data_IF_160687410576
#
_entry.id   IF_160687410576
#
_cell.length_a   1.000
_cell.length_b   1.000
_cell.length_c   1.000
_cell.angle_alpha   90.00
_cell.angle_beta   90.00
_cell.angle_gamma   90.00
#
_symmetry.space_group_name_H-M   'P 1'
#
loop_
_entity.id
_entity.type
_entity.pdbx_description
1 polymer ?
#
# COMPACT_ATOMS: atom_id res chain seq x y z
N UNK A 1 -9.46 -1.61 -23.87
CA UNK A 1 -10.23 -0.21 -23.41
C UNK A 1 -10.75 -0.27 -22.19
N UNK A 2 -11.16 -1.53 -21.42
CA UNK A 2 -11.19 -0.98 -20.05
C UNK A 2 -10.11 -0.49 -19.15
N UNK A 3 -8.79 -1.52 -18.78
CA UNK A 3 -7.87 -0.45 -18.52
C UNK A 3 -7.93 0.99 -18.59
N UNK A 4 -7.43 1.93 -19.43
CA UNK A 4 -7.79 3.19 -20.00
C UNK A 4 -8.89 3.59 -18.91
N UNK A 5 -10.10 3.48 -19.15
CA UNK A 5 -11.29 3.96 -18.77
C UNK A 5 -10.98 3.59 -16.71
N UNK A 6 -10.01 2.70 -15.66
CA UNK A 6 -9.90 2.69 -15.02
C UNK A 6 -8.73 3.74 -14.16
N UNK A 7 -7.57 3.69 -15.43
CA UNK A 7 -6.34 5.04 -15.15
C UNK A 7 -7.62 6.60 -15.04
N UNK A 8 -8.11 6.54 -16.35
CA UNK A 8 -8.99 7.38 -15.91
C UNK A 8 -9.46 8.06 -15.00
N UNK A 9 -10.53 7.09 -14.19
CA UNK A 9 -11.28 6.89 -12.78
C UNK A 9 -9.81 7.75 -11.83
N UNK A 10 -9.36 6.98 -11.61
CA UNK A 10 -8.01 7.13 -10.75
C UNK A 10 -7.20 8.79 -11.13
N UNK A 11 -7.23 9.21 -12.07
CA UNK A 11 -6.70 10.64 -12.91
C UNK A 11 -7.70 11.43 -12.41
N UNK A 12 -9.05 11.16 -12.52
CA UNK A 12 -9.83 12.20 -12.08
C UNK A 12 -10.18 12.10 -10.07
N UNK A 13 -9.44 11.26 -9.47
CA UNK A 13 -10.05 11.39 -8.27
C UNK A 13 -8.89 11.78 -7.71
N UNK A 14 -7.57 11.64 -8.30
CA UNK A 14 -6.40 12.16 -7.74
C UNK A 14 -6.23 13.91 -8.07
N UNK A 15 -7.00 14.29 -9.37
CA UNK A 15 -7.58 15.81 -9.93
C UNK A 15 -7.96 16.52 -8.94
N UNK A 16 -9.24 15.75 -8.46
CA UNK A 16 -10.02 16.73 -7.07
C UNK A 16 -9.44 16.74 -6.07
N UNK A 17 -8.53 15.66 -5.59
CA UNK A 17 -7.78 15.98 -4.52
C UNK A 17 -6.62 16.56 -4.52
N UNK A 18 -6.03 17.36 -5.67
CA UNK A 18 -4.97 18.08 -6.09
C UNK A 18 -3.36 17.14 -5.53
N UNK A 19 -3.50 16.26 -6.20
CA UNK A 19 -2.38 15.15 -5.95
C UNK A 19 -1.59 15.05 -7.17
N UNK A 20 -2.21 15.69 -8.27
CA UNK A 20 -1.41 15.29 -9.58
C UNK A 20 -0.17 15.99 -9.86
N UNK A 21 0.07 17.12 -8.74
CA UNK A 21 1.65 17.49 -9.48
C UNK A 21 2.06 17.63 -8.08
N UNK A 22 1.92 16.39 -7.21
CA UNK A 22 3.07 16.31 -6.55
C UNK A 22 3.98 15.20 -6.84
N UNK A 23 5.19 15.04 -6.88
CA UNK A 23 6.03 14.29 -6.60
C UNK A 23 5.67 13.04 -5.94
N UNK A 24 6.02 11.59 -7.17
CA UNK A 24 5.24 10.84 -6.47
C UNK A 24 5.18 9.36 -7.29
N UNK A 25 4.38 8.52 -6.61
CA UNK A 25 3.47 6.86 -7.91
C UNK A 25 2.43 6.81 -7.07
N UNK A 26 1.35 6.50 -7.82
CA UNK A 26 0.02 5.27 -7.26
C UNK A 26 0.05 4.02 -7.94
N UNK A 27 0.90 3.87 -8.72
CA UNK A 27 1.16 2.24 -8.87
C UNK A 27 2.68 1.84 -8.87
N UNK A 28 2.79 0.84 -8.16
CA UNK A 28 4.01 -0.11 -8.45
C UNK A 28 4.04 -1.29 -8.96
N UNK A 29 3.09 -1.65 -9.41
CA UNK A 29 2.55 -2.79 -10.53
C UNK A 29 1.55 -2.44 -11.73
N UNK A 30 2.01 -2.87 -12.84
CA UNK A 30 1.26 -2.63 -14.05
C UNK A 30 -0.39 -2.77 -14.36
N UNK A 31 -0.63 -2.05 -15.36
CA UNK A 31 -2.20 -1.64 -15.08
C UNK A 31 -2.91 -2.70 -14.98
N UNK A 32 -2.45 -3.98 -15.85
CA UNK A 32 -2.88 -5.33 -15.79
C UNK A 32 -3.55 -5.68 -14.70
N UNK A 33 -3.09 -5.24 -13.30
CA UNK A 33 -3.14 -5.47 -11.99
C UNK A 33 -4.55 -5.12 -11.73
N UNK A 34 -4.89 -3.96 -12.15
CA UNK A 34 -6.43 -3.43 -12.15
C UNK A 34 -7.65 -4.28 -11.98
N UNK A 35 -7.44 -5.28 -11.85
CA UNK A 35 -8.89 -6.61 -11.94
C UNK A 35 -8.76 -7.14 -10.99
N UNK A 36 -10.27 -8.37 -11.14
CA UNK A 36 -10.14 -8.93 -9.75
C UNK A 36 -9.19 -9.85 -9.25
N UNK A 37 -8.61 -9.90 -8.15
CA UNK A 37 -7.28 -10.48 -7.82
C UNK A 37 -7.36 -10.75 -6.13
N UNK A 38 -6.39 -12.08 -5.67
CA UNK A 38 -6.67 -11.77 -4.41
C UNK A 38 -5.92 -11.53 -3.79
N UNK A 39 -4.71 -10.78 -4.31
CA UNK A 39 -3.84 -9.80 -3.26
C UNK A 39 -3.96 -8.43 -3.89
N UNK A 40 -3.37 -7.65 -2.48
CA UNK A 40 -3.40 -6.37 -2.55
C UNK A 40 -2.10 -5.53 -1.83
N UNK A 41 -0.64 -5.31 -2.57
CA UNK A 41 0.25 -5.18 -1.46
C UNK A 41 0.25 -3.41 -1.15
N UNK A 42 0.83 -3.57 0.42
CA UNK A 42 0.22 -1.63 0.47
C UNK A 42 1.67 -1.53 0.85
N UNK A 43 2.87 -0.65 0.79
CA UNK A 43 3.62 -0.02 1.04
C UNK A 43 2.88 1.60 1.77
N UNK A 44 4.57 2.30 2.59
CA UNK A 44 3.88 3.00 2.79
C UNK A 44 3.87 4.45 2.30
N UNK A 45 4.92 4.95 1.48
CA UNK A 45 4.86 5.89 0.62
C UNK A 45 6.34 5.73 -0.12
N UNK A 46 6.47 6.04 -1.91
CA UNK A 46 7.34 6.60 -2.43
C UNK A 46 8.59 6.81 -1.67
N UNK A 47 10.06 6.73 -1.73
CA UNK A 47 11.21 6.70 -1.50
C UNK A 47 11.77 7.71 -2.10
N UNK A 48 12.48 8.63 -1.36
CA UNK A 48 13.57 9.51 -2.03
C UNK A 48 12.77 10.91 -1.74
N UNK A 49 13.44 12.15 -2.28
CA UNK A 49 13.27 13.36 -2.10
C UNK A 49 12.16 14.27 -3.04
N UNK A 50 11.57 14.86 -2.47
CA UNK A 50 10.01 15.80 -3.40
C UNK A 50 10.45 16.58 -4.29
N UNK A 51 11.73 16.83 -4.22
CA UNK A 51 12.28 18.20 -4.73
C UNK A 51 13.85 18.02 -5.31
N UNK A 52 13.96 16.40 -5.86
CA UNK A 52 14.61 15.98 -6.50
C UNK A 52 14.09 16.01 -8.06
N UNK A 53 15.99 16.52 -8.50
CA UNK A 53 15.55 17.16 -10.32
C UNK A 53 15.36 15.57 -10.94
N UNK A 54 14.34 15.74 -11.56
CA UNK A 54 13.73 14.49 -12.55
C UNK A 54 13.36 13.55 -12.33
N UNK A 55 12.50 13.92 -11.03
CA UNK A 55 11.74 12.89 -10.10
C UNK A 55 10.14 13.44 -10.82
N UNK A 56 9.42 12.60 -11.18
CA UNK A 56 8.19 12.28 -12.38
C UNK A 56 6.85 13.10 -11.10
N UNK A 57 6.59 13.69 -11.38
CA UNK A 57 4.99 14.09 -10.97
C UNK A 57 3.92 13.16 -10.75
N UNK A 58 2.90 12.50 -9.73
CA UNK A 58 1.96 11.93 -10.01
C UNK A 58 1.33 11.48 -11.13
N UNK A 59 1.13 12.54 -11.87
CA UNK A 59 -0.01 12.48 -13.32
C UNK A 59 1.42 11.88 -14.17
N UNK A 60 2.55 12.35 -13.86
CA UNK A 60 3.54 11.60 -15.45
C UNK A 60 3.32 10.47 -14.85
N UNK A 61 3.65 9.56 -13.78
CA UNK A 61 4.44 8.44 -13.63
C UNK A 61 2.99 7.36 -13.93
N UNK A 62 1.33 7.99 -13.66
CA UNK A 62 -0.02 7.20 -14.08
C UNK A 62 -0.34 7.55 -15.63
N UNK A 63 0.46 8.42 -15.97
CA UNK A 63 -0.16 8.41 -17.56
C UNK A 63 1.02 7.66 -18.50
N UNK A 64 2.49 7.61 -17.52
CA UNK A 64 3.31 6.98 -18.46
C UNK A 64 3.05 5.51 -19.18
N UNK A 65 3.17 6.18 -20.79
CA UNK A 65 2.87 4.96 -21.46
C UNK A 65 3.70 3.78 -22.10
N UNK A 66 5.00 4.06 -21.59
CA UNK A 66 6.31 3.35 -22.04
C UNK A 66 6.71 1.81 -21.27
N UNK A 67 5.61 2.14 -20.13
CA UNK A 67 5.55 0.92 -19.10
C UNK A 67 5.47 -0.04 -19.66
N UNK A 68 5.80 -1.82 -19.82
CA UNK A 68 5.06 -2.73 -20.31
C UNK A 68 3.57 -3.05 -19.25
N UNK A 69 2.96 -3.89 -19.86
CA UNK A 69 1.69 -3.60 -19.16
C UNK A 69 2.15 -5.22 -17.56
N UNK A 70 3.19 -5.83 -17.43
CA UNK A 70 3.24 -6.76 -16.55
C UNK A 70 4.77 -6.23 -15.60
N UNK A 71 4.84 -4.69 -16.09
CA UNK A 71 5.97 -3.76 -15.07
C UNK A 71 5.44 -4.28 -13.52
N UNK A 72 6.78 -4.19 -13.13
CA UNK A 72 6.80 -4.64 -11.40
C UNK A 72 7.68 -3.29 -10.92
N UNK A 73 7.52 -2.38 -10.44
CA UNK A 73 8.64 -1.24 -9.67
C UNK A 73 9.66 -2.40 -9.09
N UNK A 74 9.40 -3.37 -8.44
CA UNK A 74 10.14 -4.15 -7.50
C UNK A 74 10.76 -4.93 -7.56
N UNK A 75 10.86 -5.24 -9.34
CA UNK A 75 11.47 -6.12 -10.33
C UNK A 75 12.29 -5.02 -11.34
N UNK A 76 11.84 -4.57 -12.23
CA UNK A 76 12.24 -3.44 -12.95
C UNK A 76 12.66 -2.07 -12.62
N UNK A 77 12.35 -1.59 -11.49
CA UNK A 77 12.87 -0.15 -11.22
C UNK A 77 14.37 -0.25 -10.35
N UNK A 78 15.13 1.34 -11.25
CA UNK A 78 16.45 1.26 -10.89
C UNK A 78 16.09 1.77 -9.32
N UNK A 79 16.16 1.09 -7.87
CA UNK A 79 16.12 1.58 -6.98
C UNK A 79 17.93 2.28 -6.16
N UNK A 80 17.65 3.37 -5.67
CA UNK A 80 18.87 3.49 -5.14
C UNK A 80 19.26 2.74 -3.64
N UNK A 81 18.08 1.72 -3.02
CA UNK A 81 18.18 0.90 -1.99
C UNK A 81 18.01 -0.37 -2.63
N UNK A 82 18.61 -1.09 -3.20
CA UNK A 82 18.79 -2.62 -3.60
C UNK A 82 18.22 -3.31 -2.52
N UNK A 83 18.83 -3.07 -1.27
CA UNK A 83 18.37 -4.27 0.09
C UNK A 83 16.75 -4.11 -0.50
N UNK A 84 16.00 -3.12 0.04
CA UNK A 84 14.43 -2.93 -0.06
C UNK A 84 13.89 -3.73 -1.04
N UNK A 85 14.39 -3.32 -2.62
CA UNK A 85 14.03 -4.18 -3.53
C UNK A 85 14.26 -5.83 -3.31
N UNK A 86 15.15 -6.04 -2.90
CA UNK A 86 16.05 -7.45 -3.02
C UNK A 86 15.20 -8.36 -1.63
N UNK A 87 14.52 -7.27 -0.51
CA UNK A 87 13.72 -8.23 0.26
C UNK A 87 12.43 -8.19 0.03
N UNK A 88 11.63 -7.47 -0.52
CA UNK A 88 10.14 -7.93 -1.40
C UNK A 88 10.05 -8.75 -2.38
N UNK A 89 11.38 -8.78 -3.06
CA UNK A 89 11.63 -9.88 -4.48
C UNK A 89 11.57 -11.47 -3.54
N UNK A 90 12.44 -11.08 -2.61
CA UNK A 90 12.62 -12.75 -1.72
C UNK A 90 11.18 -12.95 -0.86
N UNK A 91 10.60 -12.05 -0.31
CA UNK A 91 9.10 -12.22 0.09
C UNK A 91 8.52 -12.80 -0.72
N UNK A 92 8.30 -12.35 -2.06
CA UNK A 92 7.12 -12.84 -2.81
C UNK A 92 7.81 -14.26 -3.55
N UNK A 93 8.52 -14.41 -3.74
CA UNK A 93 9.57 -15.51 -4.09
C UNK A 93 9.14 -16.47 -2.92
N UNK A 94 9.32 -16.15 -1.63
CA UNK A 94 9.48 -17.53 -0.67
C UNK A 94 7.74 -17.29 -0.47
N UNK A 95 6.83 -16.50 -0.50
CA UNK A 95 5.36 -16.86 -0.78
C UNK A 95 4.65 -17.76 -2.13
N UNK A 96 5.29 -18.08 -2.81
CA UNK A 96 5.13 -18.72 -4.31
C UNK A 96 4.11 -17.19 -4.91
N UNK A 97 3.95 -16.41 -4.75
CA UNK A 97 3.04 -15.09 -5.60
C UNK A 97 4.12 -14.90 -6.53
N UNK A 98 3.46 -14.34 -7.85
CA UNK A 98 4.07 -13.70 -8.75
C UNK A 98 3.81 -12.09 -8.59
N UNK A 99 5.05 -11.13 -8.31
CA UNK A 99 4.32 -9.66 -8.07
C UNK A 99 3.52 -8.89 -9.18
N UNK A 100 3.74 -9.37 -10.58
CA UNK A 100 3.23 -8.96 -11.86
C UNK A 100 2.02 -8.96 -11.40
N UNK A 101 1.50 -10.15 -10.83
CA UNK A 101 -0.46 -10.26 -11.00
C UNK A 101 -0.98 -9.52 -9.57
N UNK A 102 0.27 -9.17 -8.98
CA UNK A 102 -0.52 -8.48 -7.58
C UNK A 102 -0.58 -7.10 -7.53
N UNK A 103 -1.69 -6.40 -7.47
CA UNK A 103 -1.78 -5.19 -7.21
C UNK A 103 -0.94 -4.24 -6.85
N UNK A 104 0.06 -3.58 -6.61
CA UNK A 104 0.91 -3.18 -5.41
C UNK A 104 1.18 -1.19 -5.69
N UNK A 105 1.09 -0.61 -4.47
CA UNK A 105 0.94 0.55 -4.08
C UNK A 105 1.12 1.07 -2.79
N UNK A 106 1.59 2.30 -2.57
CA UNK A 106 1.54 2.44 -1.50
C UNK A 106 0.44 3.65 -0.37
N UNK A 107 0.51 3.27 0.48
CA UNK A 107 -0.81 4.31 1.23
C UNK A 107 -0.53 5.51 0.71
N UNK A 108 0.48 6.41 1.42
CA UNK A 108 0.46 7.68 0.62
C UNK A 108 1.46 7.73 -1.02
N UNK A 109 0.91 8.11 -2.02
CA UNK A 109 1.24 8.51 -3.16
C UNK A 109 2.38 9.86 -3.38
N UNK A 110 2.63 10.17 -2.38
CA UNK A 110 3.57 11.49 -2.66
C UNK A 110 4.95 10.99 -2.13
N UNK A 111 5.93 11.35 -2.44
CA UNK A 111 7.10 10.93 -2.19
C UNK A 111 7.75 11.64 -1.17
N UNK A 112 8.33 10.74 -0.10
CA UNK A 112 9.44 11.49 0.95
C UNK A 112 10.30 10.29 1.74
N UNK A 113 11.79 11.16 1.99
CA UNK A 113 12.26 9.60 2.19
C UNK A 113 12.09 9.43 3.75
N UNK A 114 11.36 9.60 4.60
CA UNK A 114 10.92 9.41 5.46
C UNK A 114 9.91 10.05 6.37
N UNK A 115 9.22 9.70 7.74
CA UNK A 115 8.17 10.41 7.99
C UNK A 115 8.22 11.88 8.52
N UNK A 116 10.02 12.02 9.03
CA UNK A 116 10.06 13.06 9.60
C UNK A 116 10.74 13.92 8.82
N UNK A 117 11.04 13.66 7.70
CA UNK A 117 11.32 14.63 6.52
C UNK A 117 9.66 14.96 5.50
N UNK A 118 8.69 14.88 5.98
CA UNK A 118 8.09 14.83 4.76
C UNK A 118 7.38 16.36 4.99
N UNK A 119 7.46 17.14 3.62
CA UNK A 119 7.19 18.42 3.42
C UNK A 119 5.95 18.71 3.60
N UNK A 120 5.51 19.72 4.96
CA UNK A 120 4.42 20.52 4.83
C UNK A 120 4.29 21.18 3.45
N UNK A 121 3.28 21.70 3.57
CA UNK A 121 2.69 22.59 2.27
C UNK A 121 2.59 23.91 2.89
N UNK A 122 2.08 23.76 4.07
CA UNK A 122 2.09 25.07 5.15
C UNK A 122 2.62 25.15 6.37
N UNK A 123 3.21 26.31 6.80
CA UNK A 123 3.82 26.69 7.93
C UNK A 123 3.54 26.68 9.25
N UNK A 124 1.24 26.00 8.74
CA UNK A 124 0.68 26.19 9.77
C UNK A 124 0.57 24.47 10.40
N UNK A 125 1.51 23.47 9.57
CA UNK A 125 1.19 22.13 9.65
C UNK A 125 2.58 21.62 9.94
N UNK A 126 2.62 20.86 10.97
CA UNK A 126 3.86 19.60 11.17
C UNK A 126 3.80 18.67 10.23
N UNK A 127 5.17 18.69 9.31
CA UNK A 127 4.95 17.15 8.78
C UNK A 127 4.84 15.84 8.53
N UNK A 128 4.14 15.83 9.57
CA UNK A 128 2.98 14.78 10.17
C UNK A 128 1.63 14.69 9.61
N UNK A 129 1.24 16.05 10.18
CA UNK A 129 0.08 16.49 9.42
C UNK A 129 -0.60 16.32 8.59
N UNK A 130 0.70 16.80 7.62
CA UNK A 130 0.65 17.17 6.31
C UNK A 130 0.45 15.66 5.58
N UNK A 131 1.27 14.70 6.10
CA UNK A 131 1.43 13.62 5.85
C UNK A 131 -0.18 12.33 5.70
N UNK A 132 -0.88 12.71 7.00
CA UNK A 132 -1.71 12.07 7.56
C UNK A 132 -3.06 13.39 6.44
N UNK A 133 -3.03 13.86 6.28
CA UNK A 133 -4.12 14.70 5.14
C UNK A 133 -3.93 14.00 4.07
N UNK A 134 -2.50 13.70 3.38
CA UNK A 134 -2.15 13.47 2.30
C UNK A 134 -2.70 11.64 2.08
N UNK A 135 -2.41 11.04 3.19
CA UNK A 135 -3.01 9.85 3.22
C UNK A 135 -4.39 9.87 3.16
N UNK A 136 -5.27 10.52 3.71
CA UNK A 136 -6.64 10.60 3.67
C UNK A 136 -7.36 11.53 2.35
N UNK A 137 -6.27 11.85 1.48
CA UNK A 137 -6.67 12.25 0.12
C UNK A 137 -6.11 10.33 -0.63
N UNK A 138 -5.36 9.98 -0.97
CA UNK A 138 -5.04 9.15 -1.09
C UNK A 138 -5.91 7.88 -1.08
N UNK A 139 -6.54 7.53 -0.16
CA UNK A 139 -7.27 6.76 0.91
C UNK A 139 -8.48 7.09 -0.54
N UNK A 140 -9.20 7.92 -1.37
CA UNK A 140 -9.86 7.78 -2.16
C UNK A 140 -9.84 7.15 -3.09
N UNK A 141 -8.64 7.17 -3.63
CA UNK A 141 -7.91 6.20 -4.76
C UNK A 141 -8.12 4.47 -4.25
N UNK A 142 -7.67 4.44 -2.87
CA UNK A 142 -7.48 2.90 -2.18
C UNK A 142 -8.71 2.46 -2.83
N UNK A 143 -9.74 3.11 -1.84
CA UNK A 143 -11.16 2.69 -2.07
C UNK A 143 -11.49 2.08 -3.65
N UNK A 144 -11.31 3.10 -4.77
CA UNK A 144 -11.24 2.61 -5.80
C UNK A 144 -11.17 1.52 -6.08
N UNK A 145 -9.47 1.68 -5.84
CA UNK A 145 -8.64 0.10 -6.21
C UNK A 145 -8.95 -0.67 -5.20
N UNK A 146 -9.82 -0.91 -3.97
CA UNK A 146 -9.77 -1.84 -3.50
C UNK A 146 -11.33 -2.71 -4.15
N UNK A 147 -12.19 -1.46 -4.37
CA UNK A 147 -12.99 -2.21 -5.03
C UNK A 147 -13.33 -2.58 -6.67
N UNK A 148 -11.99 -2.53 -7.45
CA UNK A 148 -12.12 -2.64 -8.44
C UNK A 148 -11.41 -4.42 -8.41
N UNK A 149 -10.45 -4.27 -7.43
CA UNK A 149 -9.47 -5.82 -7.23
C UNK A 149 -10.23 -6.06 -6.16
N UNK A 150 -10.95 -6.10 -5.46
CA UNK A 150 -11.33 -7.26 -4.45
C UNK A 150 -10.52 -8.12 -4.17
N UNK A 151 -10.09 -7.49 -3.41
CA UNK A 151 -8.78 -8.91 -2.95
C UNK A 151 -9.11 -9.67 -1.35
N UNK A 152 -8.52 -10.75 -1.20
CA UNK A 152 -8.85 -11.70 -0.28
C UNK A 152 -7.97 -11.33 0.85
N UNK A 153 -6.95 -10.86 0.42
CA UNK A 153 -5.67 -10.05 1.18
C UNK A 153 -4.72 -9.17 0.87
N UNK A 154 -4.47 -8.61 1.94
CA UNK A 154 -3.92 -7.06 2.05
C UNK A 154 -2.55 -7.50 2.64
N UNK A 155 -1.40 -7.03 1.94
CA UNK A 155 -0.22 -7.40 2.33
C UNK A 155 0.50 -5.78 2.55
N UNK A 156 0.70 -5.48 3.85
CA UNK A 156 1.01 -4.00 4.65
C UNK A 156 2.51 -4.40 5.09
N UNK A 157 3.51 -3.48 4.14
CA UNK A 157 4.82 -3.35 4.03
C UNK A 157 5.28 -2.62 5.28
N UNK A 158 4.97 -3.12 6.51
CA UNK A 158 5.47 -1.31 7.37
C UNK A 158 3.98 -1.90 8.64
N UNK A 159 3.79 -1.46 9.37
CA UNK A 159 3.06 -1.06 10.50
C UNK A 159 1.97 0.61 10.20
N UNK A 160 2.44 1.36 9.45
CA UNK A 160 1.81 2.27 9.34
C UNK A 160 0.66 2.18 8.63
N UNK A 161 0.48 1.44 7.11
CA UNK A 161 -0.20 1.01 6.29
C UNK A 161 -1.10 0.15 7.19
N UNK A 162 -0.72 -0.64 7.80
CA UNK A 162 -1.88 -1.49 8.50
C UNK A 162 -1.99 -0.84 9.66
N UNK A 163 -1.93 0.49 10.70
CA UNK A 163 -2.54 0.58 11.70
C UNK A 163 -3.53 2.00 10.69
N UNK A 164 -3.34 2.17 9.67
CA UNK A 164 -3.87 3.30 9.17
C UNK A 164 -5.86 2.39 8.61
N UNK A 165 -5.48 1.19 8.16
CA UNK A 165 -6.47 0.25 7.78
C UNK A 165 -7.85 -0.38 9.34
N UNK A 166 -6.63 -0.92 10.10
CA UNK A 166 -7.11 -1.16 11.45
C UNK A 166 -7.54 -0.57 12.53
N UNK A 167 -6.38 0.58 12.92
CA UNK A 167 -6.38 1.40 14.33
C UNK A 167 -6.39 2.70 13.89
N UNK A 168 -7.69 3.34 13.53
CA UNK A 168 -7.40 5.01 12.81
C UNK A 168 -6.84 5.37 14.14
N UNK A 169 -7.96 5.16 15.56
CA UNK A 169 -7.72 6.33 16.72
C UNK A 169 -5.59 5.71 17.20
N UNK A 170 -5.41 5.11 16.93
CA UNK A 170 -4.18 4.83 17.04
C UNK A 170 -3.17 5.59 16.41
N UNK A 171 -3.69 5.40 15.14
CA UNK A 171 -2.76 6.32 13.85
C UNK A 171 -3.23 7.83 14.02
N UNK A 172 -4.11 8.18 14.69
CA UNK A 172 -4.51 9.78 14.69
C UNK A 172 -4.15 9.63 16.04
N UNK A 173 -3.32 9.70 16.52
CA UNK A 173 -2.92 10.10 18.26
C UNK A 173 -2.90 11.48 18.73
N UNK A 174 -2.85 12.46 18.12
CA UNK A 174 -3.27 13.44 18.58
C UNK A 174 -4.41 14.65 18.39
N UNK A 175 -5.72 13.52 18.49
CA UNK A 175 -7.12 14.59 18.17
C UNK A 175 -7.19 14.72 16.75
N UNK A 176 -6.59 14.42 16.08
CA UNK A 176 -7.14 14.76 14.16
C UNK A 176 -7.98 13.56 13.68
N UNK A 177 -9.15 14.09 14.30
CA UNK A 177 -10.31 12.98 13.87
C UNK A 177 -9.89 12.67 12.37
N UNK A 178 -9.96 11.96 11.92
CA UNK A 178 -9.99 11.38 10.81
C UNK A 178 -11.51 11.14 10.23
N UNK A 179 -12.10 12.24 9.16
CA UNK A 179 -13.38 12.47 8.63
C UNK A 179 -13.86 11.22 7.76
N UNK A 180 -13.33 10.31 7.58
CA UNK A 180 -13.34 9.58 6.73
C UNK A 180 -14.38 7.95 7.82
N UNK A 181 -15.79 7.89 7.00
CA UNK A 181 -16.52 6.30 7.60
C UNK A 181 -15.75 4.93 7.18
N UNK A 182 -14.82 4.73 6.86
CA UNK A 182 -14.33 3.31 6.93
C UNK A 182 -14.07 2.77 7.98
N UNK A 183 -14.90 1.42 8.49
CA UNK A 183 -14.84 0.82 9.14
C UNK A 183 -14.42 -0.31 9.02
N UNK A 184 -13.08 -1.09 9.90
CA UNK A 184 -12.95 -2.58 10.02
C UNK A 184 -13.24 -3.24 11.62
N UNK A 185 -14.58 -4.38 11.29
CA UNK A 185 -14.50 -5.10 12.14
C UNK A 185 -13.86 -6.44 11.99
N UNK A 186 -12.86 -6.37 13.29
CA UNK A 186 -11.35 -7.66 13.24
C UNK A 186 -12.61 -8.63 13.94
N UNK A 187 -12.49 -9.99 13.52
CA UNK A 187 -12.72 -11.37 13.67
C UNK A 187 -11.63 -11.96 15.04
N UNK A 188 -10.38 -11.78 14.09
CA UNK A 188 -9.42 -12.78 14.92
C UNK A 188 -7.77 -11.87 14.77
N UNK A 189 -7.33 -12.07 15.63
CA UNK A 189 -5.96 -11.43 15.35
C UNK A 189 -4.38 -12.44 15.80
N UNK A 190 -3.63 -12.53 15.21
CA UNK A 190 -2.63 -13.51 15.58
C UNK A 190 -1.24 -12.79 15.32
N UNK A 191 -0.24 -12.76 16.12
CA UNK A 191 1.18 -12.33 16.33
C UNK A 191 2.00 -13.51 16.13
N UNK A 192 2.97 -12.63 15.25
CA UNK A 192 4.25 -13.70 15.60
C UNK A 192 5.34 -12.87 15.80
N UNK A 193 6.78 -12.66 16.47
CA UNK A 193 8.02 -12.29 16.17
C UNK A 193 9.03 -13.19 15.34
N UNK A 194 9.54 -12.36 14.23
CA UNK A 194 10.35 -12.44 13.11
C UNK A 194 11.53 -11.66 13.05
N UNK A 195 12.61 -12.71 13.74
CA UNK A 195 14.07 -11.75 13.29
C UNK A 195 13.93 -10.79 14.31
N UNK A 196 13.01 -10.80 16.06
CA UNK A 196 12.75 -9.76 16.81
C UNK A 196 11.93 -9.20 16.03
N UNK A 197 11.52 -8.70 14.95
CA UNK A 197 10.38 -7.69 14.31
C UNK A 197 8.67 -8.89 14.80
N UNK A 198 7.88 -7.67 14.57
CA UNK A 198 6.47 -8.26 14.74
C UNK A 198 5.80 -8.09 13.30
N UNK A 199 5.70 -9.42 13.43
CA UNK A 199 4.55 -9.65 12.16
C UNK A 199 2.72 -9.85 12.89
N UNK A 200 1.80 -9.19 12.26
CA UNK A 200 0.56 -9.41 12.68
C UNK A 200 -0.58 -9.92 11.43
N UNK A 201 -1.51 -10.74 11.91
CA UNK A 201 -2.58 -10.93 10.79
C UNK A 201 -3.57 -10.52 11.88
N UNK A 202 -4.80 -9.98 11.02
CA UNK A 202 -6.00 -10.03 11.31
C UNK A 202 -7.14 -10.20 9.98
N UNK A 203 -8.19 -10.80 10.35
CA UNK A 203 -9.53 -11.59 9.87
C UNK A 203 -10.27 -10.32 10.08
N UNK A 204 -10.85 -10.26 8.97
CA UNK A 204 -12.44 -9.17 9.60
C UNK A 204 -12.97 -8.84 8.35
N UNK A 205 -13.75 -7.44 8.39
CA UNK A 205 -14.91 -7.18 7.61
C UNK A 205 -14.56 -5.47 7.20
N UNK A 206 -13.93 -4.89 5.95
CA UNK A 206 -13.34 -4.06 5.99
C UNK A 206 -14.77 -3.51 4.85
N UNK A 207 -15.57 -2.08 5.63
CA UNK A 207 -16.22 -1.16 5.13
C UNK A 207 -15.64 -0.07 4.47
N UNK A 208 -15.50 0.42 2.87
CA UNK A 208 -14.99 1.69 2.61
C UNK A 208 -16.09 2.67 2.68
N UNK A 209 -15.97 3.66 2.42
CA UNK A 209 -16.76 5.08 2.74
C UNK A 209 -17.96 5.03 1.86
N UNK A 210 -17.70 4.43 0.90
CA UNK A 210 -18.64 4.46 -0.06
C UNK A 210 -19.54 3.13 0.04
N UNK A 211 -19.61 2.53 0.94
CA UNK A 211 -20.60 1.58 1.36
C UNK A 211 -20.12 0.05 0.78
N UNK A 212 -19.09 -0.11 0.06
CA UNK A 212 -18.35 -1.42 -0.69
C UNK A 212 -17.84 -2.29 0.74
N UNK A 213 -18.23 -3.66 0.41
CA UNK A 213 -17.59 -4.24 1.85
C UNK A 213 -16.79 -5.32 1.49
N UNK A 214 -15.55 -5.62 1.72
CA UNK A 214 -14.22 -6.74 1.75
C UNK A 214 -14.99 -7.35 2.63
N UNK A 215 -15.84 -8.47 2.32
CA UNK A 215 -15.84 -9.57 3.40
C UNK A 215 -14.75 -10.53 3.75
N UNK A 216 -14.79 -10.83 5.42
CA UNK A 216 -13.71 -11.99 5.53
C UNK A 216 -12.37 -11.76 5.04
N UNK A 217 -11.69 -10.44 4.78
CA UNK A 217 -10.66 -10.09 4.33
C UNK A 217 -9.29 -10.29 5.54
N UNK A 218 -8.29 -10.71 4.77
CA UNK A 218 -7.10 -11.36 5.51
C UNK A 218 -6.16 -9.77 5.20
N UNK A 219 -5.75 -9.51 6.50
CA UNK A 219 -5.26 -7.96 7.05
C UNK A 219 -3.58 -8.95 7.33
N UNK A 220 -2.36 -9.23 6.44
CA UNK A 220 -0.42 -9.18 7.07
C UNK A 220 -0.82 -8.21 7.15
N UNK A 221 0.23 -7.95 8.13
CA UNK A 221 1.64 -7.21 8.45
C UNK A 221 2.79 -7.40 8.75
N UNK A 222 3.96 -6.83 7.86
CA UNK A 222 5.27 -7.54 7.87
C UNK A 222 6.42 -6.06 8.09
N UNK A 223 7.38 -6.59 8.72
CA UNK A 223 8.09 -5.36 9.14
C UNK A 223 8.53 -5.03 7.94
N UNK A 224 8.39 -3.65 7.96
CA UNK A 224 8.91 -2.34 6.71
C UNK A 224 10.65 -3.30 6.16
N UNK A 225 10.12 -3.87 4.77
CA UNK A 225 11.44 -4.54 4.11
C UNK A 225 12.76 -3.24 3.68
N UNK A 226 12.14 -2.29 3.75
CA UNK A 226 13.48 -1.03 3.74
C UNK A 226 13.82 -0.48 4.61
N UNK A 227 13.85 -0.88 6.03
CA UNK A 227 14.43 -0.31 7.02
C UNK A 227 14.70 -1.54 7.84
N UNK A 228 14.52 -3.14 7.42
CA UNK A 228 14.96 -4.07 8.16
C UNK A 228 14.98 -5.30 7.02
N UNK A 229 16.03 -6.02 7.95
CA UNK A 229 16.40 -7.67 6.80
C UNK A 229 14.96 -8.44 6.51
N UNK A 230 14.57 -8.71 5.46
CA UNK A 230 13.77 -9.70 4.88
C UNK A 230 13.73 -10.92 6.01
N UNK A 231 12.92 -11.75 7.20
CA UNK A 231 12.74 -12.92 7.16
C UNK A 231 11.66 -14.04 6.74
N UNK A 232 12.55 -15.14 6.31
CA UNK A 232 11.39 -16.20 5.38
C UNK A 232 10.66 -16.66 6.37
N UNK A 233 10.66 -16.58 7.82
CA UNK A 233 9.86 -17.01 9.03
C UNK A 233 8.64 -16.70 8.44
N UNK A 234 8.60 -15.58 8.15
CA UNK A 234 7.00 -14.16 8.04
C UNK A 234 6.65 -14.70 7.07
N UNK A 235 7.24 -14.77 5.65
CA UNK A 235 6.48 -16.33 5.07
C UNK A 235 5.55 -17.57 4.66
N UNK A 236 6.83 -18.26 5.81
CA UNK A 236 6.09 -19.46 6.29
C UNK A 236 5.40 -19.33 6.99
N UNK A 237 4.76 -18.63 8.09
CA UNK A 237 3.94 -18.16 9.02
C UNK A 237 2.95 -17.88 8.17
N UNK A 238 2.55 -16.58 7.24
CA UNK A 238 1.70 -16.23 6.28
C UNK A 238 1.06 -17.79 5.66
N UNK A 239 2.20 -18.62 5.11
CA UNK A 239 1.70 -19.96 4.45
C UNK A 239 1.14 -20.72 5.31
N UNK A 240 0.84 -20.85 6.50
CA UNK A 240 0.34 -21.76 7.81
C UNK A 240 -0.46 -20.86 8.28
N UNK A 241 -1.35 -19.74 8.36
CA UNK A 241 -2.46 -19.20 8.32
C UNK A 241 -3.15 -19.34 6.84
N UNK A 242 -2.45 -19.06 5.75
CA UNK A 242 -3.56 -19.23 4.67
C UNK A 242 -3.97 -20.86 4.17
N UNK A 243 -3.07 -21.72 4.77
CA UNK A 243 -3.45 -23.06 4.78
C UNK A 243 -4.55 -23.76 6.17
N UNK A 244 -4.55 -23.18 6.99
CA UNK A 244 -5.27 -23.49 8.32
C UNK A 244 -6.53 -23.12 8.25
N UNK A 245 -6.77 -21.45 7.59
CA UNK A 245 -7.98 -20.55 7.86
C UNK A 245 -8.29 -20.78 6.41
N UNK A 246 -7.64 -20.86 5.47
CA UNK A 246 -8.16 -20.29 4.63
C UNK A 246 -8.09 -21.65 2.93
N UNK A 247 -7.51 -22.72 3.62
CA UNK A 247 -7.80 -24.18 2.78
C UNK A 247 -6.79 -23.77 1.40
N UNK A 248 -5.64 -22.10 1.52
CA UNK A 248 -4.92 -22.25 0.50
C UNK A 248 -3.30 -23.08 0.70
N UNK A 249 -3.09 -23.36 -0.40
CA UNK A 249 -2.13 -23.78 -0.68
C UNK A 249 -0.85 -23.14 -1.79
N UNK A 250 -0.18 -22.49 -0.84
CA UNK A 250 0.79 -21.86 -1.69
C UNK A 250 2.17 -22.18 -1.67
#
# INVERSE_FOLDING_TARGET
METNSKINSIYQILKTKNLLNRSGSVLYSGDQTLRDGDWYFLGSNPGGHDDEKGVDTIENQLLKKDKPKDFNEYFEGDWTNPDHQINIQNFFRDLNLNPRDILSTNLCFVRSPMESKYKSLSDQKTPRQQRYEDNEKCWSVHEFLLSEVKPKFIICNGTTSRDFIIDREKYGRNGECFKNKMEYKCYEEQKITSGGLKCTFHRGDLTLQNGFCLKDIGIFSVPHMGFYTYYPESSTWIKNILRSQYNINL
#
